data_IF_758629874646
#
_entry.id   IF_758629874646
#
_cell.length_a   1.000
_cell.length_b   1.000
_cell.length_c   1.000
_cell.angle_alpha   90.00
_cell.angle_beta   90.00
_cell.angle_gamma   90.00
#
_symmetry.space_group_name_H-M   'P 1'
#
loop_
_entity.id
_entity.type
_entity.pdbx_description
1 polymer ?
#
# COMPACT_ATOMS: atom_id res chain seq x y z
N UNK A 1 -0.28 16.59 40.52
CA UNK A 1 0.65 15.64 40.29
C UNK A 1 0.99 16.53 38.91
N UNK A 2 2.48 17.04 38.80
CA UNK A 2 2.69 17.75 37.60
C UNK A 2 2.29 17.20 36.17
N UNK A 3 1.50 17.11 35.36
CA UNK A 3 1.16 16.56 34.33
C UNK A 3 2.33 16.57 32.89
N UNK A 4 2.66 14.98 33.09
CA UNK A 4 3.88 15.19 31.70
C UNK A 4 3.35 14.94 30.87
N UNK A 5 3.22 16.52 29.68
CA UNK A 5 3.00 16.15 28.32
C UNK A 5 3.73 15.60 27.02
N UNK A 6 3.23 14.79 26.43
CA UNK A 6 3.65 14.23 25.15
C UNK A 6 4.04 15.45 24.14
N UNK A 7 4.97 15.79 23.89
CA UNK A 7 5.20 17.20 23.19
C UNK A 7 5.71 16.60 21.55
N UNK A 8 6.25 15.44 21.33
CA UNK A 8 6.75 14.95 20.06
C UNK A 8 5.95 15.03 18.50
N UNK A 9 4.72 15.51 18.74
CA UNK A 9 3.97 15.41 18.09
C UNK A 9 3.36 16.94 17.87
N UNK A 10 3.75 18.01 18.69
CA UNK A 10 3.69 19.77 18.94
C UNK A 10 3.88 19.93 17.67
N UNK A 11 2.97 21.33 17.36
CA UNK A 11 2.18 21.71 17.83
C UNK A 11 0.21 20.52 17.65
N UNK A 12 0.53 19.54 16.52
CA UNK A 12 -0.78 19.08 16.04
C UNK A 12 -1.67 18.22 17.20
N UNK A 13 -0.59 17.42 18.33
CA UNK A 13 -0.97 16.10 19.09
C UNK A 13 -0.28 16.57 20.83
N UNK A 14 -1.35 16.78 21.32
CA UNK A 14 -0.95 16.40 22.67
C UNK A 14 -1.58 15.34 23.70
N UNK A 15 -0.75 14.89 24.47
CA UNK A 15 -1.43 14.14 25.83
C UNK A 15 -0.39 13.73 27.03
N UNK A 16 -0.70 13.00 27.93
CA UNK A 16 -0.61 13.07 29.10
C UNK A 16 0.59 11.80 29.09
N UNK A 17 0.54 11.17 28.26
CA UNK A 17 1.27 9.48 28.30
C UNK A 17 1.66 9.87 26.53
N UNK A 18 3.26 8.84 26.64
CA UNK A 18 3.62 8.39 25.69
C UNK A 18 2.38 8.21 24.29
N UNK A 19 2.13 9.18 23.70
CA UNK A 19 0.92 8.60 22.19
C UNK A 19 1.65 7.63 21.37
N UNK A 20 1.03 6.73 21.04
CA UNK A 20 1.66 5.79 20.02
C UNK A 20 1.68 6.76 18.91
N UNK A 21 2.89 6.33 17.71
CA UNK A 21 3.15 7.10 16.56
C UNK A 21 1.95 6.85 15.74
N UNK A 22 1.50 8.10 15.06
CA UNK A 22 0.29 7.66 13.46
C UNK A 22 1.32 6.98 12.67
N UNK A 23 -0.10 5.75 12.04
CA UNK A 23 -1.17 5.81 11.49
C UNK A 23 -1.56 5.38 12.77
N UNK A 24 -3.18 5.26 13.43
CA UNK A 24 -3.64 4.93 14.25
C UNK A 24 -5.18 4.59 13.42
N UNK A 25 -5.63 3.34 13.96
CA UNK A 25 -7.10 3.32 14.03
C UNK A 25 -7.38 3.51 15.49
N UNK A 26 -9.18 3.65 15.36
CA UNK A 26 -9.89 4.50 16.15
C UNK A 26 -10.84 3.63 16.60
N UNK A 27 -10.77 2.53 17.55
CA UNK A 27 -12.11 2.00 17.92
C UNK A 27 -12.98 2.86 18.59
N UNK A 28 -14.59 3.19 18.67
CA UNK A 28 -14.92 4.26 19.31
C UNK A 28 -15.54 3.18 20.43
N UNK A 29 -15.63 3.32 21.95
CA UNK A 29 -16.36 3.26 23.00
C UNK A 29 -17.41 3.59 23.76
N UNK A 30 -18.47 2.91 24.24
CA UNK A 30 -19.60 3.52 24.07
C UNK A 30 -19.45 3.90 25.51
N UNK A 31 -19.99 5.83 25.50
CA UNK A 31 -19.74 6.61 26.68
C UNK A 31 -20.77 5.88 27.80
N UNK A 32 -21.28 4.81 27.79
CA UNK A 32 -23.00 4.20 29.03
C UNK A 32 -21.90 3.36 29.67
N UNK A 33 -20.90 3.00 29.00
CA UNK A 33 -19.97 1.74 29.96
C UNK A 33 -18.97 2.73 30.66
N UNK A 34 -18.81 4.25 30.75
CA UNK A 34 -18.01 5.03 31.53
C UNK A 34 -18.32 6.16 32.41
N UNK A 35 -19.38 6.46 32.40
CA UNK A 35 -19.97 7.43 32.29
C UNK A 35 -21.63 7.33 32.60
N UNK A 36 -21.70 7.70 34.07
CA UNK A 36 -23.83 7.23 34.71
C UNK A 36 -24.34 8.98 33.89
N UNK A 37 -23.38 10.02 33.76
CA UNK A 37 -24.62 11.27 32.76
C UNK A 37 -23.42 11.75 31.89
N UNK A 38 -23.60 11.38 30.78
CA UNK A 38 -22.65 11.81 29.66
C UNK A 38 -22.68 12.94 28.96
N UNK A 39 -24.39 13.19 29.08
CA UNK A 39 -24.35 14.66 28.68
C UNK A 39 -23.61 15.85 29.66
N UNK A 40 -24.21 15.38 30.78
CA UNK A 40 -23.69 16.89 31.70
C UNK A 40 -21.88 16.73 31.84
N UNK A 41 -21.77 15.41 31.79
CA UNK A 41 -19.63 15.49 31.11
C UNK A 41 -19.32 16.21 30.07
N UNK A 42 -20.07 16.06 28.95
CA UNK A 42 -19.99 16.77 27.82
C UNK A 42 -20.28 18.10 27.62
N UNK A 43 -20.70 18.62 28.72
CA UNK A 43 -21.13 19.87 28.21
C UNK A 43 -19.65 20.62 29.41
N UNK A 44 -19.74 20.06 30.62
CA UNK A 44 -18.74 20.75 30.90
C UNK A 44 -17.24 20.86 30.54
N UNK A 45 -16.89 19.82 29.41
CA UNK A 45 -15.70 19.55 28.87
C UNK A 45 -15.64 21.05 27.71
N UNK A 46 -17.00 21.24 27.14
CA UNK A 46 -17.47 22.37 25.97
C UNK A 46 -17.15 23.89 27.07
N UNK A 47 -17.24 23.59 28.12
CA UNK A 47 -17.32 24.88 28.82
C UNK A 47 -15.67 24.78 29.12
N UNK A 48 -14.96 24.34 29.31
CA UNK A 48 -13.50 24.24 29.42
C UNK A 48 -12.75 24.87 28.53
N UNK A 49 -13.26 24.15 27.22
CA UNK A 49 -12.57 24.26 25.87
C UNK A 49 -13.22 25.60 25.64
N UNK A 50 -14.07 26.48 25.33
CA UNK A 50 -14.45 27.71 25.22
C UNK A 50 -13.81 28.81 26.61
N UNK A 51 -14.25 28.47 27.44
CA UNK A 51 -12.84 28.79 28.15
C UNK A 51 -11.24 28.94 28.12
N UNK A 52 -11.06 28.20 27.35
CA UNK A 52 -9.39 28.41 27.03
C UNK A 52 -9.33 28.62 25.47
N UNK A 53 -10.29 28.84 24.95
CA UNK A 53 -10.43 29.67 23.78
C UNK A 53 -10.13 28.40 22.34
N UNK A 54 -9.92 27.30 22.74
CA UNK A 54 -10.00 26.20 21.91
C UNK A 54 -11.27 25.21 21.82
N UNK A 55 -11.50 25.84 19.90
CA UNK A 55 -13.16 25.24 19.74
C UNK A 55 -13.01 23.81 19.50
N UNK A 56 -13.79 23.01 19.75
CA UNK A 56 -13.34 21.45 19.30
C UNK A 56 -14.37 21.43 18.67
N UNK A 57 -14.07 20.79 17.43
CA UNK A 57 -14.49 20.11 16.38
C UNK A 57 -15.22 18.11 16.50
N UNK A 58 -14.43 17.99 17.18
CA UNK A 58 -15.06 16.40 17.98
C UNK A 58 -14.65 15.35 19.25
N UNK A 59 -15.48 14.82 19.60
CA UNK A 59 -15.17 14.87 20.76
C UNK A 59 -15.74 13.16 21.22
N UNK A 60 -14.50 11.77 21.56
CA UNK A 60 -15.29 10.97 21.87
C UNK A 60 -14.00 10.06 22.67
N UNK A 61 -14.73 8.89 23.37
CA UNK A 61 -14.10 7.89 23.78
C UNK A 61 -13.44 6.95 22.88
N UNK A 62 -12.40 6.81 23.18
CA UNK A 62 -11.76 5.64 22.41
C UNK A 62 -10.44 5.13 22.18
N UNK A 63 -10.61 3.88 21.57
CA UNK A 63 -9.38 2.96 21.78
C UNK A 63 -8.81 3.38 20.77
N UNK A 64 -7.14 4.17 20.69
CA UNK A 64 -6.26 4.04 19.98
C UNK A 64 -5.36 3.62 19.77
N UNK A 65 -4.80 2.47 18.26
CA UNK A 65 -4.20 1.06 18.47
C UNK A 65 -3.49 1.15 17.19
N UNK A 66 -1.87 0.75 16.79
CA UNK A 66 -2.04 0.64 15.46
C UNK A 66 -2.82 -0.26 14.51
N UNK A 67 -3.10 -0.42 13.22
CA UNK A 67 -3.62 -1.19 11.87
C UNK A 67 -2.71 -2.49 12.76
N UNK A 68 -4.16 -4.17 12.74
CA UNK A 68 -3.60 -5.04 13.21
C UNK A 68 -3.25 -5.36 14.54
N UNK A 69 -3.69 -4.36 15.65
CA UNK A 69 -3.46 -4.78 16.92
C UNK A 69 -5.07 -5.17 17.59
N UNK A 70 -5.07 -5.52 18.48
CA UNK A 70 -6.71 -5.71 19.46
C UNK A 70 -6.75 -4.35 19.87
N UNK A 71 -8.04 -3.73 19.64
CA UNK A 71 -8.03 -2.58 20.63
C UNK A 71 -8.35 -2.92 22.30
N UNK A 72 -8.69 -4.25 22.37
CA UNK A 72 -8.53 -4.22 23.64
C UNK A 72 -6.87 -4.53 24.00
N UNK A 73 -6.09 -4.06 23.80
CA UNK A 73 -4.53 -3.71 24.45
C UNK A 73 -4.33 -2.44 24.68
N UNK A 74 -5.46 -1.56 24.06
CA UNK A 74 -5.01 0.00 24.11
C UNK A 74 -5.92 0.56 25.13
N UNK A 75 -5.29 1.48 25.63
CA UNK A 75 -5.84 2.15 26.65
C UNK A 75 -6.81 2.86 26.48
N UNK A 76 -8.02 3.07 27.11
CA UNK A 76 -9.36 4.13 26.53
C UNK A 76 -9.08 5.35 26.84
N UNK A 77 -8.98 6.04 25.95
CA UNK A 77 -8.68 7.51 25.66
C UNK A 77 -9.69 8.30 25.35
N UNK A 78 -9.89 9.58 26.28
CA UNK A 78 -11.11 10.72 25.87
C UNK A 78 -10.38 11.41 24.66
N UNK A 79 -10.68 11.38 23.35
CA UNK A 79 -10.16 12.18 22.08
C UNK A 79 -11.32 13.29 22.24
N UNK A 80 -10.21 14.15 21.62
CA UNK A 80 -10.94 15.69 21.50
C UNK A 80 -9.93 16.10 20.00
N UNK A 81 -10.79 16.28 19.32
CA UNK A 81 -10.10 16.96 17.78
C UNK A 81 -10.84 18.88 17.79
N UNK A 82 -9.26 19.35 18.04
CA UNK A 82 -9.48 20.32 18.04
C UNK A 82 -8.55 21.35 17.82
N UNK A 83 -9.13 22.74 17.57
CA UNK A 83 -7.65 23.37 16.39
C UNK A 83 -6.97 23.92 17.41
N UNK A 84 -5.72 23.57 17.49
CA UNK A 84 -4.76 23.61 18.99
C UNK A 84 -3.49 24.07 18.12
N UNK A 85 -3.48 24.06 16.77
CA UNK A 85 -1.76 24.58 15.66
C UNK A 85 -1.32 25.90 16.26
N UNK A 86 -1.92 26.33 16.51
CA UNK A 86 -1.91 28.27 16.45
C UNK A 86 -1.96 28.34 17.92
N UNK A 87 -1.92 27.49 18.85
CA UNK A 87 -2.09 27.92 20.27
C UNK A 87 -0.74 27.11 21.56
N UNK A 88 -0.38 28.12 22.15
CA UNK A 88 0.50 28.09 23.40
C UNK A 88 0.30 26.71 23.78
N UNK A 89 1.59 25.86 24.30
CA UNK A 89 1.73 24.69 24.81
C UNK A 89 1.32 24.76 25.92
N UNK A 90 1.29 25.39 27.12
CA UNK A 90 0.87 25.56 27.78
C UNK A 90 -0.72 26.21 28.18
N UNK A 91 -1.43 26.28 27.05
CA UNK A 91 -2.79 26.93 27.06
C UNK A 91 -3.35 25.73 27.03
N UNK A 92 -3.04 25.06 25.57
CA UNK A 92 -3.31 23.09 25.38
C UNK A 92 -3.33 22.15 26.93
N UNK A 93 -2.13 22.58 27.75
CA UNK A 93 -1.45 21.39 29.08
C UNK A 93 -2.68 22.07 30.09
N UNK A 94 -3.03 23.25 30.04
CA UNK A 94 -4.02 23.56 31.08
C UNK A 94 -5.31 23.11 30.73
N UNK A 95 -5.86 22.93 29.34
CA UNK A 95 -6.89 22.19 29.12
C UNK A 95 -7.01 21.02 28.94
N UNK A 96 -5.98 20.17 28.77
CA UNK A 96 -5.73 18.75 29.10
C UNK A 96 -5.94 18.85 30.73
N UNK A 97 -5.36 18.96 31.66
CA UNK A 97 -5.14 19.01 32.69
C UNK A 97 -6.74 18.89 33.52
N UNK A 98 -7.82 20.22 32.96
CA UNK A 98 -8.82 20.62 33.24
C UNK A 98 -9.97 19.26 32.77
N UNK A 99 -9.87 19.11 31.56
CA UNK A 99 -10.17 17.72 31.07
C UNK A 99 -10.06 16.77 31.91
N UNK A 100 -8.81 16.08 32.02
CA UNK A 100 -8.49 14.77 32.88
C UNK A 100 -9.06 14.96 34.47
N UNK A 101 -9.49 16.08 34.91
CA UNK A 101 -9.96 16.34 35.86
C UNK A 101 -11.22 15.91 36.16
N UNK A 102 -12.14 16.44 35.34
CA UNK A 102 -13.40 16.14 34.68
C UNK A 102 -13.26 14.66 34.09
N UNK A 103 -13.07 13.85 34.04
CA UNK A 103 -12.82 12.32 33.89
C UNK A 103 -12.46 11.69 34.83
N UNK A 104 -11.72 12.14 35.54
CA UNK A 104 -11.71 11.84 37.17
C UNK A 104 -13.18 11.61 38.15
N UNK A 105 -13.46 13.22 38.41
CA UNK A 105 -14.52 13.52 38.87
C UNK A 105 -15.90 12.70 38.22
N UNK A 106 -15.92 12.28 36.80
CA UNK A 106 -17.00 11.60 36.89
C UNK A 106 -16.84 9.81 36.15
N UNK A 107 -15.56 9.23 37.63
CA UNK A 107 -15.47 8.50 37.78
C UNK A 107 -14.72 8.10 36.16
N UNK A 108 -14.17 8.36 35.13
CA UNK A 108 -14.02 7.32 34.05
C UNK A 108 -11.83 7.78 34.47
N UNK A 109 -11.63 6.65 34.68
CA UNK A 109 -10.00 6.71 34.64
C UNK A 109 -9.58 6.14 33.25
N UNK A 110 -9.78 7.31 32.68
CA UNK A 110 -8.96 7.11 30.88
C UNK A 110 -8.02 8.49 30.72
N UNK A 111 -7.31 8.19 29.54
CA UNK A 111 -6.49 9.01 29.36
C UNK A 111 -7.36 10.49 28.44
N UNK A 112 -6.57 11.51 28.15
CA UNK A 112 -7.07 12.40 27.61
C UNK A 112 -6.23 12.77 26.52
N UNK A 113 -6.94 13.04 25.57
CA UNK A 113 -5.78 13.30 24.29
C UNK A 113 -6.33 14.09 23.47
N UNK A 114 -5.87 15.31 22.75
CA UNK A 114 -6.29 16.39 22.36
C UNK A 114 -5.45 15.99 20.63
N UNK A 115 -6.40 16.48 19.32
CA UNK A 115 -5.51 16.09 18.39
C UNK A 115 -5.72 17.66 17.32
N UNK A 116 -5.15 18.09 16.66
CA UNK A 116 -5.72 19.47 15.30
C UNK A 116 -6.17 18.51 14.46
N UNK A 117 -7.34 19.02 14.59
CA UNK A 117 -8.15 18.85 12.76
C UNK A 117 -7.50 18.09 11.81
N UNK A 118 -6.50 19.26 11.18
CA UNK A 118 -5.54 18.91 9.73
C UNK A 118 -4.62 17.43 10.17
N UNK A 119 -4.72 17.13 11.26
CA UNK A 119 -3.84 15.94 11.70
C UNK A 119 -4.93 14.61 11.69
N UNK A 120 -5.62 14.77 12.51
CA UNK A 120 -6.89 13.81 12.73
C UNK A 120 -7.55 13.63 11.13
N UNK A 121 -6.68 12.96 10.32
CA UNK A 121 -7.06 12.40 8.75
C UNK A 121 -6.53 13.19 7.73
N UNK A 122 -5.24 13.35 8.29
CA UNK A 122 -4.26 14.09 6.62
C UNK A 122 -4.54 12.90 5.65
N UNK A 123 -4.54 13.75 4.50
CA UNK A 123 -4.66 12.98 3.00
C UNK A 123 -3.10 12.69 2.64
N UNK A 124 -2.90 11.92 1.61
CA UNK A 124 -2.02 12.07 0.99
C UNK A 124 -2.00 11.89 -0.29
N UNK A 125 -1.22 12.31 -1.20
CA UNK A 125 -1.42 12.69 -2.71
C UNK A 125 0.09 12.49 -3.44
N UNK A 126 0.01 11.97 -4.72
CA UNK A 126 1.11 11.49 -5.21
C UNK A 126 2.38 12.63 -5.76
N UNK A 127 2.86 12.78 -5.50
CA UNK A 127 4.22 13.99 -5.75
C UNK A 127 3.96 13.81 -7.27
N UNK A 128 3.94 14.40 -8.11
CA UNK A 128 3.78 14.77 -9.72
C UNK A 128 4.84 15.32 -10.39
N UNK A 129 5.08 14.27 -11.75
CA UNK A 129 6.51 14.57 -12.26
C UNK A 129 6.27 15.92 -12.96
N UNK A 130 5.48 16.62 -12.65
CA UNK A 130 4.75 18.09 -12.59
C UNK A 130 5.58 18.91 -11.35
N UNK A 131 6.00 18.51 -10.41
CA UNK A 131 6.25 19.09 -9.42
C UNK A 131 7.97 19.30 -9.09
N UNK A 132 8.76 19.49 -10.08
CA UNK A 132 9.62 19.92 -10.85
C UNK A 132 10.71 19.86 -9.44
N UNK A 133 10.54 21.09 -8.67
CA UNK A 133 11.47 20.76 -7.01
C UNK A 133 11.36 20.05 -6.39
N UNK A 134 10.39 19.23 -6.25
CA UNK A 134 9.93 18.02 -5.05
C UNK A 134 10.36 16.92 -5.74
N UNK A 135 10.68 16.64 -7.36
CA UNK A 135 11.66 15.46 -7.79
C UNK A 135 12.78 15.55 -7.61
N UNK A 136 13.40 16.95 -8.12
CA UNK A 136 14.81 17.34 -7.78
C UNK A 136 15.52 17.15 -6.81
N UNK A 137 15.06 18.15 -5.71
CA UNK A 137 15.16 17.86 -4.16
C UNK A 137 15.14 16.36 -3.70
N UNK A 138 14.25 15.34 -3.89
CA UNK A 138 14.12 13.71 -3.76
C UNK A 138 15.32 13.12 -4.42
N UNK A 139 15.66 13.62 -5.66
CA UNK A 139 17.14 12.59 -6.27
C UNK A 139 17.97 13.28 -5.59
N UNK A 140 18.38 14.49 -5.11
CA UNK A 140 19.69 14.93 -4.41
C UNK A 140 19.59 14.15 -3.15
N UNK A 141 18.07 14.28 -2.36
CA UNK A 141 17.95 14.07 -1.00
C UNK A 141 18.15 12.42 -0.74
N UNK A 142 17.94 11.78 -1.51
CA UNK A 142 17.08 10.15 -1.30
C UNK A 142 18.64 9.39 -0.56
N UNK A 143 19.55 9.50 -1.25
CA UNK A 143 21.07 8.46 -1.14
C UNK A 143 21.61 8.90 0.07
N UNK A 144 21.39 10.25 0.49
CA UNK A 144 22.42 10.84 1.78
C UNK A 144 21.04 10.46 3.33
N UNK A 145 20.04 10.02 2.89
CA UNK A 145 18.68 10.15 3.55
C UNK A 145 18.87 8.34 3.80
N UNK A 146 18.90 7.55 2.87
CA UNK A 146 18.96 5.87 3.01
C UNK A 146 20.24 6.00 3.74
N UNK A 147 21.18 6.63 3.17
CA UNK A 147 22.40 6.21 4.56
C UNK A 147 22.29 6.82 5.92
N UNK A 148 21.61 7.66 6.37
CA UNK A 148 21.24 7.88 7.35
C UNK A 148 20.23 6.78 8.18
N UNK A 149 19.48 6.18 7.52
CA UNK A 149 18.57 5.75 8.06
C UNK A 149 19.37 4.24 7.86
N UNK A 150 20.25 3.70 7.35
CA UNK A 150 21.34 2.44 7.30
C UNK A 150 22.23 2.51 8.36
N UNK A 151 22.51 3.50 8.51
CA UNK A 151 23.12 3.90 9.51
C UNK A 151 23.08 3.76 11.05
N UNK A 152 21.63 4.16 11.17
CA UNK A 152 20.61 4.59 12.21
C UNK A 152 20.44 2.71 12.42
N UNK A 153 19.92 1.78 11.82
CA UNK A 153 19.31 0.61 11.52
C UNK A 153 20.61 -0.05 12.51
N UNK A 154 21.95 -0.01 11.85
CA UNK A 154 22.90 -0.40 12.20
C UNK A 154 23.42 -0.18 13.70
N UNK A 155 23.43 1.12 14.36
CA UNK A 155 24.36 1.85 15.11
C UNK A 155 22.98 1.89 16.32
N UNK A 156 21.88 2.08 16.34
CA UNK A 156 20.94 2.08 17.25
C UNK A 156 19.53 1.09 17.11
N UNK A 157 19.61 -0.10 16.55
CA UNK A 157 18.90 -0.96 15.99
C UNK A 157 17.48 -0.03 15.68
N UNK A 158 17.28 0.47 14.96
CA UNK A 158 16.61 1.32 14.69
C UNK A 158 15.99 1.17 13.11
N UNK A 159 15.27 -0.11 12.78
CA UNK A 159 15.16 -0.02 11.37
C UNK A 159 14.26 0.63 10.83
N UNK A 160 14.27 0.60 9.46
CA UNK A 160 13.11 1.50 8.54
C UNK A 160 12.33 0.16 7.53
N UNK A 161 11.48 0.48 6.80
CA UNK A 161 10.95 -0.48 6.39
C UNK A 161 10.24 0.78 4.79
N UNK A 162 9.73 1.75 4.97
CA UNK A 162 9.65 2.45 3.74
C UNK A 162 10.05 3.63 4.11
N UNK A 163 10.59 4.57 2.62
CA UNK A 163 11.30 6.11 2.93
C UNK A 163 10.15 5.95 1.48
N UNK A 164 9.12 6.94 1.76
CA UNK A 164 8.69 7.65 0.25
C UNK A 164 8.17 9.03 0.67
N UNK A 165 7.72 9.49 -0.48
CA UNK A 165 7.82 10.78 -1.02
C UNK A 165 6.45 11.35 -1.37
N UNK A 166 5.70 12.45 -0.75
CA UNK A 166 4.36 12.39 -0.71
C UNK A 166 4.23 14.05 -0.17
N UNK A 167 2.69 14.11 -1.33
CA UNK A 167 1.94 15.68 -0.62
C UNK A 167 1.29 15.38 0.77
N UNK A 168 1.03 15.96 1.21
CA UNK A 168 0.78 15.47 2.67
C UNK A 168 0.37 16.61 3.13
N UNK A 169 -1.06 16.70 3.99
CA UNK A 169 -1.89 17.65 4.70
C UNK A 169 -3.11 17.27 4.94
N UNK A 170 -3.85 18.40 5.56
CA UNK A 170 -5.60 18.39 5.30
C UNK A 170 -5.98 18.88 4.45
N UNK A 171 -5.52 19.75 3.29
CA UNK A 171 -5.90 20.10 2.19
C UNK A 171 -7.09 18.95 1.80
N UNK A 172 -8.16 19.32 0.96
CA UNK A 172 -8.56 18.59 0.06
C UNK A 172 -7.99 18.46 -1.62
N UNK A 173 -7.08 19.60 -1.64
CA UNK A 173 -6.57 19.50 -3.05
C UNK A 173 -5.11 19.20 -2.63
N UNK A 174 -4.36 18.62 -3.58
CA UNK A 174 -3.10 18.12 -3.37
C UNK A 174 -1.92 19.74 -3.68
N UNK A 175 -2.27 20.09 -4.17
CA UNK A 175 -1.22 21.60 -4.49
C UNK A 175 -1.19 22.57 -3.19
N UNK A 176 -2.13 22.39 -2.24
CA UNK A 176 -2.11 23.14 -0.92
C UNK A 176 -1.75 21.93 -0.23
N UNK A 177 -0.86 21.02 -0.27
CA UNK A 177 -0.50 20.39 0.66
C UNK A 177 1.16 20.50 0.63
N UNK A 178 1.72 20.49 2.11
CA UNK A 178 3.19 20.02 1.33
C UNK A 178 4.11 19.11 0.95
N UNK A 179 5.27 18.95 0.58
CA UNK A 179 5.81 17.65 -0.04
C UNK A 179 6.89 17.17 1.46
N UNK A 180 6.39 16.26 1.72
CA UNK A 180 6.49 15.71 2.83
C UNK A 180 7.22 14.47 2.51
N UNK A 181 8.64 13.92 3.10
CA UNK A 181 9.24 12.79 3.36
C UNK A 181 8.94 12.25 4.56
N UNK A 182 8.20 10.49 3.66
CA UNK A 182 7.79 9.52 5.11
C UNK A 182 8.39 8.42 4.79
N UNK A 183 8.83 8.52 6.33
CA UNK A 183 9.76 7.38 6.69
C UNK A 183 9.01 6.11 7.27
N UNK A 184 8.93 5.01 7.13
CA UNK A 184 7.83 3.88 8.14
C UNK A 184 9.30 2.92 8.59
N UNK A 185 8.49 3.27 9.94
CA UNK A 185 9.48 1.92 10.86
C UNK A 185 8.14 1.67 12.14
N UNK A 186 8.51 0.28 12.06
CA UNK A 186 7.79 -0.85 13.25
C UNK A 186 8.09 -0.31 14.79
N UNK A 187 9.28 0.71 14.92
CA UNK A 187 9.83 1.14 15.90
C UNK A 187 9.94 2.48 15.74
N UNK A 188 8.60 2.98 15.22
CA UNK A 188 8.40 5.01 15.40
C UNK A 188 8.41 5.38 16.85
N UNK A 189 7.90 4.37 17.78
CA UNK A 189 7.82 4.51 19.00
C UNK A 189 9.34 4.23 19.71
N UNK A 190 10.14 4.61 18.97
CA UNK A 190 11.87 4.48 19.91
C UNK A 190 11.88 5.87 20.29
N UNK A 191 12.43 6.15 21.48
CA UNK A 191 12.96 7.41 21.63
C UNK A 191 13.94 8.10 20.95
N UNK A 192 14.87 7.19 19.76
CA UNK A 192 16.12 7.70 19.20
C UNK A 192 15.12 8.67 18.29
N UNK A 193 13.85 8.22 17.40
CA UNK A 193 13.24 8.74 16.43
C UNK A 193 12.73 10.46 16.77
N UNK A 194 12.54 10.50 18.10
CA UNK A 194 12.21 11.75 18.36
C UNK A 194 12.93 12.63 18.69
N UNK A 195 14.09 12.02 19.71
CA UNK A 195 15.82 12.81 20.31
C UNK A 195 16.18 13.23 19.18
N UNK A 196 17.03 12.38 18.34
CA UNK A 196 17.79 12.54 17.80
C UNK A 196 17.06 12.27 15.78
N UNK A 197 16.44 11.50 15.38
CA UNK A 197 16.15 10.73 14.20
C UNK A 197 16.02 11.70 13.22
N UNK A 198 14.28 12.39 13.81
CA UNK A 198 13.77 13.36 13.14
C UNK A 198 14.42 14.57 12.76
N UNK A 199 15.08 15.07 13.98
CA UNK A 199 16.15 16.08 13.74
C UNK A 199 16.97 16.21 12.82
N UNK A 200 17.71 14.89 12.35
CA UNK A 200 19.08 14.68 11.62
C UNK A 200 18.17 14.47 10.46
N UNK A 201 16.91 13.46 10.15
CA UNK A 201 16.73 13.71 8.61
C UNK A 201 15.51 15.18 8.57
N UNK A 202 15.43 16.25 9.53
CA UNK A 202 15.22 17.38 8.69
C UNK A 202 15.95 18.24 8.49
N UNK A 203 17.28 18.01 8.97
CA UNK A 203 17.99 18.72 8.54
C UNK A 203 18.76 18.33 6.81
N UNK A 204 18.95 17.07 6.60
CA UNK A 204 19.07 16.65 5.48
C UNK A 204 18.24 16.86 4.49
N UNK A 205 16.65 17.04 4.95
CA UNK A 205 15.35 17.43 3.59
C UNK A 205 15.50 18.54 3.38
N UNK A 206 16.30 19.77 4.19
CA UNK A 206 16.53 21.21 4.25
C UNK A 206 14.76 21.50 4.58
N UNK A 207 15.08 23.05 4.27
CA UNK A 207 13.51 23.40 4.68
C UNK A 207 11.91 23.43 3.70
N UNK A 208 12.20 23.14 3.07
CA UNK A 208 11.04 22.75 1.36
C UNK A 208 10.87 21.56 1.73
N UNK A 209 11.41 20.43 2.66
CA UNK A 209 10.38 18.86 2.42
C UNK A 209 10.31 18.59 3.96
N UNK A 210 9.01 18.55 4.50
CA UNK A 210 9.17 18.21 5.61
C UNK A 210 9.06 16.64 5.70
N UNK A 211 9.23 16.10 7.05
CA UNK A 211 9.74 15.37 7.86
C UNK A 211 8.72 14.16 8.42
N UNK A 212 8.01 13.22 8.54
CA UNK A 212 6.98 12.13 9.35
C UNK A 212 7.92 11.10 9.50
N UNK A 213 7.63 10.53 10.87
CA UNK A 213 8.41 8.72 11.07
C UNK A 213 6.69 8.98 11.37
N UNK A 214 6.45 7.70 10.52
CA UNK A 214 5.20 6.68 11.10
C UNK A 214 5.25 5.63 11.07
N UNK A 215 4.35 4.85 12.20
CA UNK A 215 4.47 3.10 12.40
C UNK A 215 4.00 2.58 11.42
N UNK A 216 4.99 1.32 10.97
CA UNK A 216 4.50 0.90 9.99
C UNK A 216 4.63 -0.91 10.27
N UNK A 217 3.91 -1.72 10.59
CA UNK A 217 4.05 -2.82 11.15
C UNK A 217 4.04 -4.31 10.14
N UNK A 218 4.12 -4.35 8.90
CA UNK A 218 4.35 -4.81 7.67
C UNK A 218 4.34 -4.42 6.37
N UNK A 219 4.73 -4.74 5.21
CA UNK A 219 5.29 -4.37 4.16
C UNK A 219 4.25 -3.68 3.05
N UNK A 220 3.01 -3.99 3.72
CA UNK A 220 2.04 -3.45 3.19
C UNK A 220 1.67 -2.14 4.13
N UNK A 221 2.15 -1.20 2.96
CA UNK A 221 1.75 -0.06 3.44
C UNK A 221 0.09 0.61 3.08
N UNK A 222 -0.64 0.08 4.00
CA UNK A 222 -2.02 -0.09 3.68
C UNK A 222 -2.99 0.82 4.47
N UNK A 223 -4.19 1.41 3.06
CA UNK A 223 -4.96 2.23 3.76
C UNK A 223 -5.43 3.61 3.90
N UNK A 224 -4.30 3.95 4.92
CA UNK A 224 -3.94 5.27 5.84
C UNK A 224 -3.55 6.56 4.65
N UNK A 225 -2.83 5.64 3.26
CA UNK A 225 -2.78 6.67 2.07
C UNK A 225 -4.04 6.02 1.18
N UNK A 226 -4.69 7.54 0.92
CA UNK A 226 -5.34 6.94 0.16
C UNK A 226 -5.59 5.43 -1.11
N UNK A 227 -5.96 4.85 -1.41
CA UNK A 227 -5.27 3.89 -2.37
C UNK A 227 -5.98 4.71 -3.51
N UNK A 228 -6.77 5.57 -3.13
CA UNK A 228 -6.84 6.89 -4.24
C UNK A 228 -5.82 7.86 -4.49
N UNK A 229 -5.03 8.14 -3.65
CA UNK A 229 -3.88 8.78 -4.02
C UNK A 229 -2.83 7.96 -4.83
N UNK A 230 -3.23 6.50 -5.06
CA UNK A 230 -2.48 6.05 -6.37
C UNK A 230 -3.36 6.34 -7.17
N UNK A 231 -4.60 6.10 -7.24
CA UNK A 231 -5.84 6.38 -8.47
C UNK A 231 -5.06 6.72 -10.00
N UNK A 232 -5.35 8.17 -9.06
CA UNK A 232 -4.03 8.79 -10.54
C UNK A 232 -2.99 8.52 -10.38
N UNK A 233 -1.98 8.48 -11.65
CA UNK A 233 -0.97 7.43 -11.93
C UNK A 233 -0.02 7.79 -10.66
N UNK A 234 0.41 6.04 -10.74
CA UNK A 234 1.66 5.90 -10.03
C UNK A 234 2.44 6.31 -10.75
N UNK A 235 3.34 7.53 -10.66
CA UNK A 235 4.36 8.48 -11.26
C UNK A 235 5.04 8.63 -10.07
N UNK A 236 6.10 7.61 -10.01
CA UNK A 236 7.74 7.64 -9.23
C UNK A 236 7.23 7.33 -8.11
N UNK A 237 7.10 6.33 -7.21
CA UNK A 237 7.80 6.50 -5.84
C UNK A 237 9.30 5.52 -5.96
N UNK A 238 10.26 5.61 -5.54
CA UNK A 238 11.34 5.56 -5.75
C UNK A 238 11.24 4.72 -3.98
N UNK A 239 10.75 3.94 -3.88
CA UNK A 239 10.71 3.17 -2.27
C UNK A 239 11.87 2.36 -2.07
N UNK A 240 12.95 2.63 -1.84
CA UNK A 240 14.02 2.10 -1.28
C UNK A 240 13.70 1.01 -0.55
N UNK A 241 14.23 -0.02 -0.59
CA UNK A 241 14.13 -0.77 1.25
C UNK A 241 15.36 -1.61 1.40
N UNK A 242 15.54 -1.48 3.18
CA UNK A 242 16.44 -2.02 3.31
C UNK A 242 16.69 -4.08 3.48
N UNK A 243 17.33 -4.28 3.17
CA UNK A 243 17.38 -5.79 3.22
C UNK A 243 18.14 -6.54 4.81
N UNK A 244 17.74 -6.96 5.40
CA UNK A 244 17.37 -7.39 6.86
C UNK A 244 17.77 -8.78 7.17
N UNK A 245 18.99 -9.29 7.08
CA UNK A 245 19.11 -10.78 7.28
C UNK A 245 20.96 -10.79 8.35
N UNK A 246 20.97 -10.47 9.14
CA UNK A 246 21.69 -11.68 10.36
C UNK A 246 21.50 -11.72 11.66
N UNK A 247 21.53 -13.05 11.60
CA UNK A 247 21.56 -13.16 13.34
C UNK A 247 20.07 -13.89 14.12
N UNK A 248 20.04 -14.41 15.13
CA UNK A 248 20.94 -15.82 15.21
C UNK A 248 20.13 -16.23 16.69
N UNK A 249 19.57 -17.75 17.10
CA UNK A 249 19.18 -18.20 17.44
C UNK A 249 19.98 -18.17 19.01
N UNK A 250 19.10 -18.15 20.03
CA UNK A 250 19.47 -18.71 21.35
C UNK A 250 18.12 -19.40 22.18
N UNK A 251 18.26 -20.62 23.10
CA UNK A 251 17.47 -21.64 23.50
C UNK A 251 16.97 -21.48 24.97
N UNK A 252 16.07 -22.25 25.27
CA UNK A 252 15.66 -22.97 26.65
C UNK A 252 15.16 -21.80 27.38
N UNK A 253 13.68 -22.41 28.16
CA UNK A 253 13.08 -23.12 28.95
C UNK A 253 12.28 -24.20 28.48
N UNK A 254 12.27 -25.59 29.66
CA UNK A 254 11.42 -26.55 29.58
C UNK A 254 10.17 -26.32 30.27
N UNK A 255 9.29 -27.36 30.53
CA UNK A 255 8.56 -27.95 31.17
C UNK A 255 6.84 -27.38 31.58
N UNK A 256 5.62 -28.32 31.47
CA UNK A 256 5.17 -29.16 31.80
C UNK A 256 4.27 -30.10 30.90
N UNK A 257 4.51 -31.51 31.03
CA UNK A 257 3.11 -32.40 31.28
C UNK A 257 1.86 -32.01 31.79
N UNK A 258 1.15 -32.21 30.54
CA UNK A 258 -0.56 -33.09 31.20
C UNK A 258 -1.16 -33.44 29.63
N UNK A 259 -1.44 -34.97 29.77
CA UNK A 259 -2.05 -35.80 28.87
C UNK A 259 -3.29 -35.20 29.20
N UNK A 260 -4.29 -34.87 27.90
CA UNK A 260 -5.55 -34.80 27.37
C UNK A 260 -5.58 -35.37 25.90
N UNK A 261 -5.61 -36.33 25.44
CA UNK A 261 -6.37 -37.27 24.04
C UNK A 261 -7.35 -37.03 24.03
N UNK A 262 -7.99 -36.19 23.49
CA UNK A 262 -8.42 -36.36 22.14
C UNK A 262 -8.73 -34.68 21.69
N UNK A 263 -8.03 -34.66 20.39
CA UNK A 263 -7.42 -33.42 20.14
C UNK A 263 -8.51 -33.40 18.74
N UNK A 264 -9.69 -32.38 19.02
CA UNK A 264 -10.54 -32.19 17.87
C UNK A 264 -10.16 -32.09 16.64
N UNK A 265 -10.52 -32.52 15.68
CA UNK A 265 -9.55 -32.52 14.06
C UNK A 265 -9.59 -31.09 13.56
N UNK A 266 -10.42 -30.06 14.42
CA UNK A 266 -10.87 -29.26 13.94
C UNK A 266 -9.40 -27.81 14.69
N UNK A 267 -9.19 -27.91 15.80
CA UNK A 267 -7.62 -27.69 16.13
C UNK A 267 -6.81 -28.09 16.06
N UNK A 268 -6.61 -29.63 15.81
CA UNK A 268 -5.21 -30.15 15.36
C UNK A 268 -4.55 -28.95 14.00
N UNK A 269 -6.00 -28.81 12.97
CA UNK A 269 -5.90 -28.31 11.28
C UNK A 269 -6.22 -26.50 11.95
N UNK A 270 -6.49 -25.96 12.93
CA UNK A 270 -5.87 -25.09 12.82
C UNK A 270 -4.63 -24.66 13.87
N UNK A 271 -4.53 -25.48 14.22
CA UNK A 271 -2.81 -25.59 15.24
C UNK A 271 -1.88 -25.86 13.87
N UNK A 272 -2.20 -26.51 12.98
CA UNK A 272 -1.39 -26.93 11.85
C UNK A 272 -1.16 -25.71 10.68
N UNK A 273 -2.75 -24.95 10.75
CA UNK A 273 -2.63 -23.91 9.59
C UNK A 273 -1.81 -22.43 10.07
N UNK A 274 -2.12 -22.39 12.06
CA UNK A 274 -1.04 -21.81 12.55
C UNK A 274 0.09 -21.34 12.83
N UNK A 275 0.84 -22.99 12.90
CA UNK A 275 2.42 -23.26 12.20
C UNK A 275 2.81 -22.81 11.04
N UNK A 276 2.01 -23.23 9.51
CA UNK A 276 2.56 -22.34 8.25
C UNK A 276 2.12 -21.46 8.37
N UNK A 277 0.93 -20.23 9.26
CA UNK A 277 0.96 -19.08 9.06
C UNK A 277 2.42 -18.82 9.35
N UNK A 278 3.16 -19.02 10.76
CA UNK A 278 3.82 -18.47 11.75
C UNK A 278 5.38 -18.84 10.85
N UNK A 279 5.37 -20.00 10.05
CA UNK A 279 6.45 -20.18 9.34
C UNK A 279 6.62 -18.85 8.21
N UNK A 280 5.28 -19.21 7.36
CA UNK A 280 5.29 -18.33 5.79
C UNK A 280 5.36 -16.56 6.75
N UNK A 281 4.99 -16.36 7.90
CA UNK A 281 5.25 -15.02 8.55
C UNK A 281 7.55 -15.00 8.59
N UNK A 282 7.99 -15.75 9.10
CA UNK A 282 8.87 -15.91 9.21
C UNK A 282 10.07 -15.78 7.80
N UNK A 283 9.57 -16.86 7.11
CA UNK A 283 10.30 -17.04 5.64
C UNK A 283 10.17 -15.83 5.36
N UNK A 284 11.52 -15.17 4.79
CA UNK A 284 11.76 -14.07 4.21
C UNK A 284 11.06 -14.22 2.93
N UNK A 285 10.05 -13.73 2.19
CA UNK A 285 9.67 -14.19 1.11
C UNK A 285 10.25 -13.30 -0.12
N UNK A 286 11.24 -12.04 -0.26
CA UNK A 286 11.78 -11.19 -0.64
C UNK A 286 12.32 -11.98 -2.03
N UNK A 287 12.21 -12.22 -3.08
CA UNK A 287 12.32 -13.06 -4.44
C UNK A 287 13.57 -12.33 -4.77
N UNK A 288 13.90 -10.76 -4.24
CA UNK A 288 14.63 -9.56 -4.83
C UNK A 288 14.12 -8.48 -4.63
N UNK A 289 15.24 -7.41 -5.52
CA UNK A 289 15.06 -6.02 -5.19
C UNK A 289 14.71 -5.47 -6.58
N UNK A 290 13.29 -4.42 -6.52
CA UNK A 290 13.05 -3.85 -7.95
C UNK A 290 14.31 -2.84 -8.53
N UNK A 291 14.92 -3.20 -9.71
CA UNK A 291 16.37 -2.45 -10.06
C UNK A 291 15.29 -1.45 -10.54
N UNK A 292 14.35 -1.49 -11.91
CA UNK A 292 13.70 -0.54 -12.40
C UNK A 292 11.97 -1.01 -12.48
N UNK A 293 11.30 -0.40 -12.91
CA UNK A 293 10.10 -0.52 -13.19
C UNK A 293 9.47 0.73 -14.16
N UNK A 294 9.02 0.81 -15.59
CA UNK A 294 8.19 1.85 -16.45
C UNK A 294 7.39 2.69 -16.17
N UNK A 295 6.32 2.11 -14.70
CA UNK A 295 5.32 2.76 -14.15
C UNK A 295 4.19 2.49 -15.33
N UNK A 296 3.25 3.72 -15.62
CA UNK A 296 2.23 3.64 -16.27
C UNK A 296 2.80 4.64 -17.46
N UNK A 297 3.49 4.07 -18.59
CA UNK A 297 3.76 4.58 -19.53
C UNK A 297 3.54 4.30 -20.98
N UNK A 298 3.47 5.02 -22.16
CA UNK A 298 2.83 4.98 -23.11
C UNK A 298 4.08 4.66 -23.90
N UNK A 299 4.28 3.79 -25.09
CA UNK A 299 5.64 3.52 -25.91
C UNK A 299 5.02 3.92 -27.32
N UNK A 300 6.04 4.50 -28.44
CA UNK A 300 5.95 4.68 -29.47
C UNK A 300 5.91 2.93 -30.27
N UNK A 301 5.39 2.68 -30.63
CA UNK A 301 5.91 1.23 -31.08
C UNK A 301 4.96 0.31 -32.28
N UNK A 302 5.49 0.27 -33.61
CA UNK A 302 5.14 -0.35 -34.83
C UNK A 302 3.75 -1.56 -34.55
N UNK A 303 2.84 -1.18 -34.77
CA UNK A 303 1.72 -2.81 -34.48
C UNK A 303 2.36 -3.24 -35.20
N UNK A 304 2.85 -4.19 -35.79
CA UNK A 304 3.76 -5.40 -36.12
C UNK A 304 5.18 -5.21 -36.21
N UNK A 305 5.61 -5.57 -34.45
CA UNK A 305 7.15 -4.97 -34.10
C UNK A 305 7.72 -6.51 -34.46
N UNK A 306 8.59 -6.76 -35.20
CA UNK A 306 9.21 -7.30 -36.02
C UNK A 306 11.25 -7.30 -36.00
N UNK A 307 11.84 -7.39 -35.32
CA UNK A 307 13.27 -6.94 -35.10
C UNK A 307 14.02 -7.01 -36.72
N UNK A 308 13.49 -8.07 -37.47
CA UNK A 308 13.93 -8.35 -39.04
C UNK A 308 13.20 -7.50 -39.95
N UNK A 309 12.10 -7.20 -40.20
CA UNK A 309 11.19 -7.31 -41.22
C UNK A 309 11.53 -5.33 -41.49
N UNK A 310 11.84 -4.66 -42.84
CA UNK A 310 11.73 -3.71 -42.66
C UNK A 310 10.92 -2.60 -42.13
N UNK A 311 10.89 -1.23 -41.90
CA UNK A 311 10.15 -0.13 -41.21
C UNK A 311 8.63 -0.06 -42.04
N UNK A 312 8.47 -0.50 -43.14
CA UNK A 312 7.63 -0.30 -44.43
C UNK A 312 6.58 -1.62 -43.87
N UNK A 313 7.16 -2.24 -42.96
CA UNK A 313 5.92 -4.28 -43.37
C UNK A 313 5.55 -3.99 -41.65
N UNK A 314 6.07 -2.85 -41.19
CA UNK A 314 5.64 -3.34 -39.54
C UNK A 314 4.89 -2.32 -38.76
N UNK A 315 3.98 -1.88 -39.97
CA UNK A 315 2.60 -1.08 -39.94
C UNK A 315 2.87 0.17 -39.24
N UNK A 316 1.81 1.24 -39.45
CA UNK A 316 1.99 2.20 -38.06
C UNK A 316 2.58 2.41 -36.99
N UNK A 317 3.03 3.51 -36.75
CA UNK A 317 3.70 4.14 -35.61
C UNK A 317 2.69 4.33 -34.18
N UNK A 318 2.31 3.23 -33.50
CA UNK A 318 1.47 3.63 -32.54
C UNK A 318 1.69 3.45 -31.13
N UNK A 319 1.14 4.27 -30.43
CA UNK A 319 1.15 4.53 -28.68
C UNK A 319 0.46 3.50 -27.87
N UNK A 320 1.40 2.28 -27.96
CA UNK A 320 0.93 1.46 -26.78
C UNK A 320 1.06 1.89 -25.50
N UNK A 321 0.08 1.04 -24.52
CA UNK A 321 0.18 1.35 -23.60
C UNK A 321 1.60 0.14 -22.76
N UNK A 322 1.95 0.43 -21.83
CA UNK A 322 3.40 -0.38 -21.19
C UNK A 322 3.42 0.06 -19.40
N UNK A 323 3.62 -1.05 -19.38
CA UNK A 323 3.74 -1.38 -17.21
C UNK A 323 4.79 -2.14 -17.40
N UNK A 324 6.08 -2.59 -16.98
CA UNK A 324 7.11 -3.24 -16.63
C UNK A 324 7.92 -3.36 -15.18
N UNK A 325 8.34 -4.30 -14.52
CA UNK A 325 9.43 -4.38 -13.30
C UNK A 325 9.78 -4.94 -13.49
N UNK A 326 11.32 -4.68 -13.51
CA UNK A 326 12.64 -5.42 -13.76
C UNK A 326 13.00 -5.87 -11.68
N UNK A 327 13.55 -7.09 -11.63
CA UNK A 327 13.34 -7.40 -10.21
C UNK A 327 14.76 -8.06 -10.86
N UNK A 328 15.66 -7.73 -9.82
CA UNK A 328 16.96 -8.42 -9.12
C UNK A 328 16.92 -9.34 -8.87
N UNK A 329 16.57 -10.76 -8.78
CA UNK A 329 17.05 -11.79 -7.47
C UNK A 329 18.04 -11.42 -6.73
N UNK A 330 17.52 -11.69 -5.26
CA UNK A 330 18.82 -11.84 -4.30
C UNK A 330 19.74 -12.59 -4.84
N UNK A 331 21.45 -12.46 -4.23
CA UNK A 331 22.34 -13.86 -4.53
C UNK A 331 21.75 -14.99 -3.24
N UNK A 332 21.65 -16.43 -4.19
CA UNK A 332 21.61 -17.45 -3.79
C UNK A 332 20.05 -17.66 -3.67
N UNK A 333 19.22 -17.19 -4.32
CA UNK A 333 18.01 -17.01 -4.79
C UNK A 333 17.48 -17.07 -6.13
N UNK A 334 16.60 -18.49 -6.51
CA UNK A 334 16.55 -18.21 -8.06
C UNK A 334 14.95 -18.33 -7.87
N UNK A 335 14.18 -17.38 -8.92
CA UNK A 335 13.01 -17.68 -9.28
C UNK A 335 12.94 -18.22 -10.83
N UNK A 336 11.86 -19.58 -10.80
CA UNK A 336 11.75 -20.28 -12.03
C UNK A 336 10.50 -19.79 -12.10
N UNK A 337 10.22 -19.49 -13.21
CA UNK A 337 8.75 -18.90 -13.75
C UNK A 337 8.38 -20.20 -14.89
N UNK A 338 7.85 -20.64 -13.98
CA UNK A 338 6.61 -21.71 -14.16
C UNK A 338 4.56 -21.70 -13.80
N UNK A 339 4.20 -22.37 -14.68
CA UNK A 339 3.10 -22.46 -14.13
C UNK A 339 2.26 -22.96 -13.25
N UNK A 340 1.64 -22.35 -12.43
CA UNK A 340 1.48 -22.53 -11.04
C UNK A 340 -0.21 -23.34 -10.90
N UNK A 341 -0.36 -24.05 -10.04
CA UNK A 341 -2.06 -24.44 -9.76
C UNK A 341 -2.75 -24.34 -10.82
N UNK A 342 -1.98 -24.09 -12.17
CA UNK A 342 -3.09 -24.76 -13.30
C UNK A 342 -4.34 -25.37 -13.25
N UNK A 343 -5.57 -25.00 -12.33
CA UNK A 343 -7.22 -25.41 -12.29
C UNK A 343 -7.55 -24.75 -13.28
N UNK A 344 -7.76 -25.36 -14.51
CA UNK A 344 -9.18 -24.94 -15.35
C UNK A 344 -10.77 -25.81 -14.32
N UNK A 345 -11.40 -24.30 -14.55
CA UNK A 345 -12.33 -24.27 -13.09
C UNK A 345 -13.37 -25.39 -14.43
N UNK A 346 -14.34 -25.79 -13.12
CA UNK A 346 -15.19 -26.63 -13.59
C UNK A 346 -15.85 -26.25 -14.75
N UNK A 347 -16.37 -24.86 -14.16
CA UNK A 347 -17.24 -24.33 -15.41
C UNK A 347 -16.89 -24.35 -16.95
N UNK A 348 -15.33 -24.09 -17.01
CA UNK A 348 -14.65 -23.85 -17.82
C UNK A 348 -14.45 -25.23 -18.92
N UNK A 349 -14.11 -26.54 -18.61
CA UNK A 349 -14.20 -27.63 -18.74
C UNK A 349 -15.54 -28.34 -19.16
N UNK A 350 -16.85 -28.01 -18.65
CA UNK A 350 -18.17 -27.86 -18.94
C UNK A 350 -18.74 -27.49 -20.26
N UNK A 351 -17.75 -26.21 -20.34
CA UNK A 351 -17.62 -25.62 -21.64
C UNK A 351 -16.94 -25.53 -22.81
N UNK A 352 -16.40 -26.83 -22.75
CA UNK A 352 -15.41 -27.37 -23.72
C UNK A 352 -13.63 -26.31 -23.54
N UNK A 353 -13.34 -25.56 -22.91
CA UNK A 353 -11.85 -24.67 -22.75
C UNK A 353 -11.31 -26.13 -22.83
N UNK A 354 -10.50 -26.34 -23.47
CA UNK A 354 -9.45 -27.18 -23.72
C UNK A 354 -7.66 -25.82 -23.36
N UNK A 355 -6.84 -26.18 -22.82
CA UNK A 355 -5.42 -25.89 -22.80
C UNK A 355 -4.55 -26.69 -22.61
N UNK A 356 -3.45 -26.00 -23.52
CA UNK A 356 -2.23 -27.39 -23.54
C UNK A 356 -0.96 -26.65 -22.46
N UNK A 357 -1.27 -25.81 -21.51
CA UNK A 357 -0.64 -25.83 -20.22
C UNK A 357 -0.99 -26.79 -19.76
N UNK A 358 0.38 -27.13 -19.05
CA UNK A 358 0.09 -27.75 -17.64
C UNK A 358 0.93 -27.10 -16.67
N UNK A 359 0.73 -27.52 -14.94
CA UNK A 359 1.50 -27.31 -13.96
C UNK A 359 2.60 -27.59 -14.19
N UNK A 360 3.25 -26.70 -13.48
CA UNK A 360 4.86 -26.98 -13.58
C UNK A 360 6.00 -26.75 -15.01
N UNK A 361 4.99 -26.08 -16.01
CA UNK A 361 5.57 -26.03 -17.28
C UNK A 361 6.47 -24.68 -17.20
N UNK A 362 7.97 -24.78 -17.60
CA UNK A 362 8.11 -23.41 -17.31
C UNK A 362 7.40 -22.48 -18.54
N UNK A 363 8.43 -21.12 -18.31
CA UNK A 363 7.10 -19.96 -18.78
C UNK A 363 8.60 -18.88 -19.02
N UNK A 364 9.81 -19.16 -19.65
CA UNK A 364 10.70 -18.05 -19.55
C UNK A 364 11.23 -17.78 -20.96
N UNK A 365 10.17 -17.99 -22.20
CA UNK A 365 10.29 -17.45 -23.39
C UNK A 365 9.70 -16.23 -23.37
N UNK A 366 9.61 -15.61 -24.54
CA UNK A 366 8.95 -14.55 -24.48
C UNK A 366 8.61 -14.62 -26.36
N UNK A 367 7.89 -14.58 -27.13
CA UNK A 367 7.09 -14.22 -28.41
C UNK A 367 6.38 -13.27 -28.66
N UNK A 368 6.57 -12.63 -29.94
CA UNK A 368 6.30 -11.89 -31.07
C UNK A 368 4.95 -12.25 -31.34
N UNK A 369 3.79 -12.01 -30.95
CA UNK A 369 2.15 -12.26 -32.16
C UNK A 369 2.47 -12.10 -33.62
N UNK A 370 3.08 -13.22 -34.21
CA UNK A 370 3.13 -12.64 -35.86
C UNK A 370 2.52 -12.91 -37.04
N UNK A 371 1.04 -13.39 -36.42
CA UNK A 371 0.03 -13.00 -37.48
C UNK A 371 -1.24 -12.29 -36.88
N UNK A 372 -1.84 -10.98 -37.00
CA UNK A 372 -2.90 -10.50 -36.42
C UNK A 372 -3.97 -11.64 -37.02
N UNK A 373 -3.84 -12.17 -38.11
CA UNK A 373 -5.19 -13.12 -38.85
C UNK A 373 -5.51 -14.53 -38.46
N UNK A 374 -4.47 -14.86 -37.43
CA UNK A 374 -4.49 -16.17 -36.69
C UNK A 374 -5.24 -15.93 -35.40
N UNK A 375 -6.17 -16.45 -35.14
CA UNK A 375 -7.01 -16.56 -33.32
C UNK A 375 -5.81 -17.51 -32.82
N UNK A 376 -5.57 -16.39 -32.40
CA UNK A 376 -4.47 -16.83 -31.00
C UNK A 376 -5.11 -16.95 -29.59
N UNK A 377 -4.77 -18.32 -29.08
CA UNK A 377 -5.28 -18.77 -28.06
C UNK A 377 -4.44 -18.09 -26.76
N UNK A 378 -4.74 -17.88 -25.47
CA UNK A 378 -3.85 -17.02 -24.71
C UNK A 378 -4.90 -17.36 -23.40
N UNK A 379 -3.35 -17.71 -22.30
CA UNK A 379 -3.84 -17.72 -20.54
C UNK A 379 -3.43 -16.52 -20.30
N UNK A 380 -4.15 -16.67 -19.10
CA UNK A 380 -3.23 -15.23 -17.60
C UNK A 380 -4.06 -15.43 -16.50
N UNK A 381 -3.06 -15.59 -15.55
CA UNK A 381 -3.28 -15.74 -14.17
C UNK A 381 -3.78 -14.21 -13.32
N UNK A 382 -4.68 -13.86 -13.29
CA UNK A 382 -5.17 -12.78 -12.45
C UNK A 382 -5.11 -12.98 -10.85
N UNK A 383 -4.69 -11.96 -10.34
CA UNK A 383 -4.71 -11.99 -8.71
C UNK A 383 -5.99 -12.25 -8.29
N UNK A 384 -6.96 -11.83 -8.69
CA UNK A 384 -8.59 -11.99 -8.13
C UNK A 384 -9.43 -13.01 -9.11
N UNK A 385 -8.97 -13.35 -10.24
CA UNK A 385 -9.72 -13.78 -11.25
C UNK A 385 -9.25 -15.47 -11.14
N UNK A 386 -8.00 -15.34 -10.77
CA UNK A 386 -7.25 -17.34 -10.81
C UNK A 386 -6.66 -17.26 -11.93
N UNK A 387 -6.89 -18.57 -12.62
CA UNK A 387 -6.37 -18.80 -14.12
C UNK A 387 -7.34 -18.38 -15.03
N UNK A 388 -7.56 -17.50 -16.34
CA UNK A 388 -8.78 -16.80 -16.96
C UNK A 388 -8.17 -17.74 -18.39
N UNK A 389 -8.83 -17.99 -19.32
CA UNK A 389 -8.27 -18.31 -20.88
C UNK A 389 -8.87 -17.12 -21.92
N UNK A 390 -8.64 -16.98 -22.74
CA UNK A 390 -8.89 -16.09 -23.91
C UNK A 390 -8.41 -15.79 -25.37
N UNK A 391 -8.62 -14.91 -26.03
CA UNK A 391 -8.20 -15.35 -27.55
C UNK A 391 -7.61 -13.77 -27.89
N UNK A 392 -6.51 -14.10 -28.08
CA UNK A 392 -6.14 -12.31 -28.81
C UNK A 392 -6.97 -12.44 -30.21
N UNK A 393 -7.45 -11.26 -30.44
CA UNK A 393 -8.67 -11.53 -31.77
C UNK A 393 -7.48 -11.32 -32.54
N UNK A 394 -8.09 -12.16 -33.94
CA UNK A 394 -7.38 -12.24 -34.93
C UNK A 394 -7.87 -11.70 -35.93
N UNK A 395 -8.37 -10.40 -35.51
CA UNK A 395 -8.81 -9.32 -36.55
C UNK A 395 -7.51 -7.97 -36.21
N UNK A 396 -7.19 -7.31 -37.10
CA UNK A 396 -6.12 -6.92 -37.70
C UNK A 396 -5.89 -5.12 -37.12
N UNK A 397 -7.17 -5.15 -36.20
CA UNK A 397 -7.37 -4.05 -35.56
C UNK A 397 -6.95 -3.54 -34.08
N UNK A 398 -5.73 -2.92 -33.45
CA UNK A 398 -5.45 -2.43 -32.38
C UNK A 398 -6.08 -1.69 -32.11
N UNK A 399 -6.56 -1.48 -31.08
CA UNK A 399 -8.30 -0.78 -30.70
C UNK A 399 -7.71 0.44 -29.86
N UNK A 400 -8.13 1.14 -30.40
CA UNK A 400 -8.07 2.97 -29.46
C UNK A 400 -8.91 2.70 -28.22
N UNK A 401 -8.52 2.57 -26.93
CA UNK A 401 -9.04 3.00 -25.62
C UNK A 401 -9.62 4.56 -25.34
N UNK A 402 -11.13 4.69 -25.58
CA UNK A 402 -11.53 5.95 -25.32
C UNK A 402 -12.56 6.41 -24.11
N UNK A 403 -13.02 5.25 -23.23
CA UNK A 403 -13.34 5.96 -22.27
C UNK A 403 -12.81 5.45 -20.67
N UNK A 404 -13.05 6.78 -19.86
CA UNK A 404 -13.20 6.68 -18.44
C UNK A 404 -11.70 6.57 -18.04
N UNK A 405 -11.43 6.36 -16.83
CA UNK A 405 -10.10 6.21 -15.82
C UNK A 405 -8.71 6.25 -16.62
N UNK A 406 -8.79 5.23 -17.15
CA UNK A 406 -7.81 5.05 -18.65
C UNK A 406 -7.04 6.14 -19.49
N UNK A 407 -7.87 7.06 -20.27
CA UNK A 407 -7.77 7.65 -21.01
C UNK A 407 -7.07 9.11 -19.96
N UNK A 408 -7.44 9.55 -19.16
CA UNK A 408 -6.89 10.17 -17.64
C UNK A 408 -5.75 9.61 -17.38
N UNK A 409 -5.16 8.59 -17.16
CA UNK A 409 -4.40 7.78 -16.49
C UNK A 409 -3.21 7.78 -17.50
N UNK A 410 -3.07 7.57 -18.34
CA UNK A 410 -2.20 7.43 -19.55
C UNK A 410 -1.89 8.90 -20.23
N UNK A 411 -2.65 9.79 -20.15
CA UNK A 411 -2.88 11.12 -21.11
C UNK A 411 -3.52 10.83 -22.62
N UNK A 412 -4.39 10.07 -22.91
CA UNK A 412 -5.03 9.79 -23.68
C UNK A 412 -5.80 10.90 -23.99
N UNK A 413 -6.03 11.18 -25.81
CA UNK A 413 -7.30 12.31 -25.68
C UNK A 413 -7.84 11.64 -27.10
N UNK A 414 -8.93 11.88 -28.08
CA UNK A 414 -9.50 11.72 -29.37
C UNK A 414 -8.28 12.14 -29.98
N UNK A 415 -7.45 13.18 -30.11
CA UNK A 415 -6.77 13.36 -31.46
C UNK A 415 -5.16 12.31 -31.28
N UNK A 416 -4.75 11.83 -29.79
CA UNK A 416 -4.16 11.24 -29.61
C UNK A 416 -4.22 9.78 -28.24
N UNK A 417 -5.07 8.83 -29.14
CA UNK A 417 -5.47 7.79 -28.25
C UNK A 417 -4.34 6.70 -28.11
N UNK A 418 -4.56 6.05 -27.01
CA UNK A 418 -4.00 4.59 -26.72
C UNK A 418 -4.59 3.53 -27.26
N UNK A 419 -3.24 2.70 -27.30
CA UNK A 419 -3.43 1.17 -28.55
C UNK A 419 -3.21 0.22 -27.16
N UNK A 420 -3.77 -1.17 -27.86
CA UNK A 420 -3.77 -2.13 -27.02
C UNK A 420 -4.22 -3.61 -28.01
N UNK A 421 -4.21 -4.56 -27.33
CA UNK A 421 -4.25 -5.88 -27.76
C UNK A 421 -5.13 -6.52 -27.43
N UNK A 422 -6.53 -6.49 -27.71
CA UNK A 422 -7.96 -6.64 -27.70
C UNK A 422 -7.70 -8.60 -27.06
N UNK A 423 -8.01 -8.66 -25.97
CA UNK A 423 -8.36 -10.48 -25.19
C UNK A 423 -9.84 -10.64 -24.94
N UNK A 424 -10.78 -11.43 -26.27
CA UNK A 424 -11.72 -12.13 -26.25
C UNK A 424 -12.13 -13.07 -25.34
N UNK A 425 -13.35 -13.70 -24.81
CA UNK A 425 -13.50 -14.89 -24.30
C UNK A 425 -13.35 -15.56 -25.35
N UNK A 426 -12.75 -17.07 -25.09
CA UNK A 426 -12.62 -18.23 -25.89
C UNK A 426 -14.00 -18.87 -26.29
N UNK A 427 -15.07 -18.61 -26.08
CA UNK A 427 -16.47 -19.22 -26.08
C UNK A 427 -17.52 -18.13 -26.27
N UNK A 428 -17.77 -18.11 -27.42
CA UNK A 428 -18.63 -16.71 -28.11
C UNK A 428 -20.25 -16.66 -27.05
N UNK A 429 -20.98 -17.77 -26.66
CA UNK A 429 -22.09 -17.73 -25.96
C UNK A 429 -22.01 -17.23 -24.99
N UNK A 430 -21.23 -16.59 -24.58
CA UNK A 430 -20.83 -16.08 -22.93
C UNK A 430 -20.25 -14.58 -22.77
N UNK A 431 -21.56 -13.77 -22.20
CA UNK A 431 -21.54 -12.42 -22.00
C UNK A 431 -20.54 -12.59 -20.98
N UNK A 432 -19.77 -13.00 -19.99
CA UNK A 432 -18.86 -12.71 -18.81
C UNK A 432 -17.76 -11.94 -19.20
N UNK A 433 -17.16 -10.52 -18.20
CA UNK A 433 -15.90 -10.36 -18.54
C UNK A 433 -14.77 -10.97 -18.03
N UNK A 434 -13.87 -10.59 -19.66
CA UNK A 434 -12.37 -11.72 -19.52
C UNK A 434 -11.90 -11.50 -18.69
N UNK A 435 -11.56 -10.47 -17.65
CA UNK A 435 -10.66 -10.48 -16.34
C UNK A 435 -11.72 -9.54 -15.42
N UNK A 436 -11.19 -9.28 -14.24
CA UNK A 436 -11.73 -9.04 -13.02
C UNK A 436 -10.91 -7.58 -12.86
N UNK A 437 -11.78 -6.51 -12.22
CA UNK A 437 -11.04 -5.47 -11.52
C UNK A 437 -9.37 -5.99 -10.72
N UNK A 438 -8.55 -5.81 -10.44
CA UNK A 438 -7.09 -6.31 -9.80
C UNK A 438 -6.68 -7.08 -10.58
N UNK A 439 -6.75 -7.66 -11.61
CA UNK A 439 -5.98 -8.21 -12.43
C UNK A 439 -4.79 -7.70 -13.67
N UNK A 440 -4.85 -6.53 -13.28
CA UNK A 440 -3.61 -6.26 -14.09
C UNK A 440 -2.61 -6.35 -13.69
N UNK A 441 -1.50 -5.95 -14.46
CA UNK A 441 -0.07 -6.64 -14.60
C UNK A 441 -0.47 -8.20 -14.31
N UNK A 442 -1.37 -9.07 -15.19
CA UNK A 442 -0.94 -10.40 -15.23
C UNK A 442 -0.10 -11.01 -16.35
N UNK A 443 0.42 -11.84 -16.58
CA UNK A 443 1.13 -12.38 -17.52
C UNK A 443 0.38 -12.99 -18.47
N UNK A 444 0.07 -12.47 -19.54
CA UNK A 444 -0.76 -13.26 -20.59
C UNK A 444 -0.03 -14.21 -21.42
N UNK A 445 0.03 -15.03 -21.48
CA UNK A 445 0.81 -16.78 -22.09
C UNK A 445 0.44 -17.42 -23.10
N UNK A 446 1.15 -17.48 -24.31
CA UNK A 446 0.20 -18.26 -25.00
C UNK A 446 -0.40 -20.21 -24.63
N UNK A 447 -1.29 -20.37 -25.06
CA UNK A 447 -2.14 -21.73 -25.29
C UNK A 447 -2.46 -22.43 -26.74
N UNK A 448 -1.15 -22.21 -26.85
CA UNK A 448 -0.99 -23.37 -28.06
C UNK A 448 -0.38 -24.70 -28.14
N UNK A 449 -0.08 -25.36 -29.45
CA UNK A 449 0.19 -26.85 -29.15
C UNK A 449 1.93 -26.68 -29.07
N UNK A 450 2.32 -25.76 -28.47
CA UNK A 450 4.05 -25.93 -28.41
C UNK A 450 4.31 -26.10 -26.85
N UNK A 451 5.18 -27.33 -26.32
CA UNK A 451 5.78 -27.13 -25.16
C UNK A 451 6.03 -26.53 -24.01
N UNK A 452 5.83 -24.60 -23.99
CA UNK A 452 6.19 -23.70 -23.17
C UNK A 452 5.77 -23.14 -22.95
N UNK A 453 5.15 -22.84 -22.22
CA UNK A 453 4.39 -21.29 -21.58
C UNK A 453 5.26 -20.01 -22.37
N UNK A 454 4.68 -19.12 -23.34
CA UNK A 454 5.22 -18.15 -23.98
C UNK A 454 4.78 -17.01 -23.96
N UNK A 455 5.28 -15.92 -23.25
CA UNK A 455 4.77 -14.50 -22.59
C UNK A 455 4.55 -13.90 -24.22
N UNK A 456 3.17 -13.56 -24.45
CA UNK A 456 2.95 -12.65 -25.17
C UNK A 456 3.19 -10.96 -24.63
N UNK A 457 2.51 -10.51 -23.58
CA UNK A 457 2.05 -9.42 -22.87
C UNK A 457 1.62 -9.09 -21.60
N UNK A 458 1.38 -8.30 -21.32
CA UNK A 458 0.74 -8.30 -19.89
C UNK A 458 -0.51 -7.42 -19.70
N UNK A 459 -1.37 -8.24 -19.06
CA UNK A 459 -2.86 -7.67 -18.72
C UNK A 459 -2.71 -6.67 -18.13
N UNK A 460 -3.51 -5.51 -19.08
CA UNK A 460 -3.69 -3.80 -18.29
C UNK A 460 -4.83 -3.61 -18.18
N UNK A 461 -5.71 -4.59 -18.14
CA UNK A 461 -7.45 -4.58 -17.43
C UNK A 461 -8.38 -4.82 -17.88
N UNK A 462 -9.75 -4.90 -18.23
CA UNK A 462 -10.81 -4.99 -19.16
C UNK A 462 -11.96 -4.05 -18.53
N UNK A 463 -12.46 -3.67 -19.84
CA UNK A 463 -13.96 -2.78 -19.91
C UNK A 463 -14.68 -3.72 -20.74
N UNK A 464 -16.01 -3.55 -21.05
CA UNK A 464 -17.37 -3.85 -22.04
C UNK A 464 -17.14 -5.21 -22.61
N UNK A 465 -16.46 -6.14 -21.87
CA UNK A 465 -16.25 -7.57 -21.92
C UNK A 465 -14.76 -8.11 -22.48
N UNK A 466 -14.19 -7.31 -22.77
CA UNK A 466 -12.80 -6.75 -23.35
C UNK A 466 -11.65 -6.80 -22.15
N UNK A 467 -10.57 -7.30 -22.69
CA UNK A 467 -9.33 -7.77 -21.65
C UNK A 467 -8.57 -6.76 -22.52
N UNK A 468 -7.49 -6.05 -22.07
CA UNK A 468 -6.62 -5.12 -22.60
C UNK A 468 -5.19 -5.55 -22.54
N UNK A 469 -4.51 -6.33 -23.29
CA UNK A 469 -2.55 -6.15 -23.61
C UNK A 469 -1.93 -5.90 -24.59
#
# INVERSE_FOLDING_TARGET
MQLVLDARFAPHRYGPYRLPTPPLETAVVECSALLDNVQTFLQQVDEVCIAAGIPIAYRTFACRHHWGHEPSESPITFLLVAHIADREPEAVRSLLADVQRLCLTAGAQVGVEVVDPPYYGRKSFAVRATDGNAVQNWDELSSRVLHFLDTTARDHGCFWRTMDLFRRGASQERDNCAVTLVVGTAESDNPFWWDCGLRHLQALANQNIMVEILHVSSWEAISLIDQNAYQDPVCMGASLTEDVSHFAAYPNHPSRLRHENDVNPYRKGMEDKKSDLDEAQRCNRVIGSLIASSGRRTILAHEFPHPSQPSTQQGNALRFLADWALVGTQPGRSAENKIHKLKVHGRDQERGVTTHLTDGLPSKEYEILRSPSKRTLVAFRGRTSSWGFGEVNGVTTVNSILPGDIAETYNLSESDPGYYWAITQRVYEYHGDVCRPGDSGSVVLLDGERGAGRWVGLLFGAALGVGYM
#
